data_IF_259279356778
#
_entry.id   IF_259279356778
#
_cell.length_a   1.000
_cell.length_b   1.000
_cell.length_c   1.000
_cell.angle_alpha   90.00
_cell.angle_beta   90.00
_cell.angle_gamma   90.00
#
_symmetry.space_group_name_H-M   'P 1'
#
loop_
_entity.id
_entity.type
_entity.pdbx_description
1 polymer ?
#
# COMPACT_ATOMS: atom_id res chain seq x y z
N UNK A 1 -12.23 7.90 4.11
CA UNK A 1 -11.52 8.30 2.81
C UNK A 1 -10.07 8.62 2.64
N UNK A 2 -9.46 7.71 1.74
CA UNK A 2 -7.60 8.89 2.32
C UNK A 2 -7.82 9.65 1.56
N UNK A 3 -7.13 10.79 1.72
CA UNK A 3 -6.65 12.36 0.86
C UNK A 3 -5.17 12.05 0.69
N UNK A 4 -5.21 12.76 -0.78
CA UNK A 4 -4.16 12.27 -1.42
C UNK A 4 -2.91 13.15 -1.25
N UNK A 5 -3.30 14.80 -0.90
CA UNK A 5 -2.29 15.65 -0.38
C UNK A 5 -1.73 15.21 1.05
N UNK A 6 -2.80 15.06 1.96
CA UNK A 6 -1.85 14.65 3.22
C UNK A 6 -1.62 12.97 2.61
N UNK A 7 -1.72 12.42 2.13
CA UNK A 7 -0.87 11.18 1.92
C UNK A 7 0.39 10.85 1.50
N UNK A 8 0.97 12.33 0.21
CA UNK A 8 1.90 12.66 -0.20
C UNK A 8 2.40 13.48 0.72
N UNK A 9 1.94 14.51 1.45
CA UNK A 9 2.69 15.31 2.63
C UNK A 9 3.54 14.19 3.68
N UNK A 10 3.05 12.89 4.05
CA UNK A 10 3.42 12.44 5.21
C UNK A 10 4.21 11.20 4.54
N UNK A 11 3.56 10.17 3.81
CA UNK A 11 4.42 8.66 3.36
C UNK A 11 5.46 9.33 1.86
N UNK A 12 5.33 10.00 0.87
CA UNK A 12 6.08 10.75 -0.42
C UNK A 12 7.12 11.40 0.49
N UNK A 13 6.79 12.61 1.51
CA UNK A 13 7.85 13.19 2.31
C UNK A 13 8.81 12.11 2.78
N UNK A 14 8.16 11.31 3.96
CA UNK A 14 9.34 9.93 5.02
C UNK A 14 10.25 9.60 3.56
N UNK A 15 9.56 9.28 2.69
CA UNK A 15 9.92 7.77 1.55
C UNK A 15 11.65 8.84 0.75
N UNK A 16 11.13 10.38 0.41
CA UNK A 16 12.12 11.23 0.05
C UNK A 16 13.22 11.46 1.03
N UNK A 17 12.87 11.54 2.37
CA UNK A 17 13.93 11.83 3.57
C UNK A 17 14.77 10.88 3.39
N UNK A 18 13.87 9.32 3.47
CA UNK A 18 14.79 8.29 3.86
C UNK A 18 15.72 7.72 2.90
N UNK A 19 15.33 7.97 1.63
CA UNK A 19 16.04 7.72 0.23
C UNK A 19 17.32 8.44 0.26
N UNK A 20 16.84 9.70 0.13
CA UNK A 20 18.66 11.16 0.49
C UNK A 20 19.26 10.18 1.84
N UNK A 21 18.77 9.82 2.55
CA UNK A 21 19.75 9.14 3.83
C UNK A 21 20.42 8.09 3.39
N UNK A 22 19.84 7.28 3.01
CA UNK A 22 20.19 5.85 3.25
C UNK A 22 19.83 5.11 1.97
N UNK A 23 19.63 5.70 0.33
CA UNK A 23 19.19 5.12 -0.74
C UNK A 23 18.14 4.47 -0.82
N UNK A 24 18.15 3.62 -1.08
CA UNK A 24 17.17 2.71 -1.25
C UNK A 24 16.04 1.72 0.27
N UNK A 25 14.70 2.65 -0.21
CA UNK A 25 13.67 2.37 0.64
C UNK A 25 13.00 1.39 0.47
N UNK A 26 12.72 0.95 1.66
CA UNK A 26 11.26 -0.61 1.54
C UNK A 26 10.01 -0.15 2.77
N UNK A 27 9.02 -0.11 2.13
CA UNK A 27 7.51 0.36 2.71
C UNK A 27 7.09 -0.87 3.12
N UNK A 28 6.37 -1.12 4.61
CA UNK A 28 5.87 -2.22 4.80
C UNK A 28 4.38 -1.90 5.13
N UNK A 29 3.32 -2.02 5.14
CA UNK A 29 1.89 -1.60 5.44
C UNK A 29 0.89 -2.66 5.20
N UNK A 30 0.35 -2.09 6.67
CA UNK A 30 -1.33 -3.16 6.62
C UNK A 30 -2.10 -2.20 6.71
N UNK A 31 -2.48 -1.31 6.48
CA UNK A 31 -3.77 -0.06 6.82
C UNK A 31 -4.27 -0.73 5.23
N UNK A 32 -3.85 -0.97 4.15
CA UNK A 32 -5.34 -1.22 3.52
C UNK A 32 -5.67 -2.54 3.58
N UNK A 33 -4.79 -3.67 4.46
CA UNK A 33 -5.51 -4.56 5.01
C UNK A 33 -6.77 -4.44 6.37
N UNK A 34 -6.44 -3.73 7.10
CA UNK A 34 -7.28 -3.06 8.16
C UNK A 34 -8.20 -2.81 7.49
N UNK A 35 -8.11 -1.64 6.53
CA UNK A 35 -9.16 -0.91 5.78
C UNK A 35 -10.29 -2.53 5.19
N UNK A 36 -9.59 -3.20 4.68
CA UNK A 36 -10.79 -3.88 3.77
C UNK A 36 -11.46 -4.74 4.80
N UNK A 37 -10.58 -5.53 6.12
CA UNK A 37 -10.71 -6.36 7.35
C UNK A 37 -11.97 -5.51 7.85
N UNK A 38 -12.35 -4.26 7.95
CA UNK A 38 -13.12 -3.20 8.76
C UNK A 38 -14.35 -3.40 7.60
N UNK A 39 -14.73 -3.42 6.51
CA UNK A 39 -15.15 -3.23 5.51
C UNK A 39 -15.58 -2.17 4.55
N UNK A 40 -14.34 -1.15 5.17
CA UNK A 40 -14.26 0.16 4.06
C UNK A 40 -13.13 0.00 2.90
N UNK A 41 -13.61 -1.15 2.40
CA UNK A 41 -12.99 -1.60 0.91
C UNK A 41 -12.61 -0.51 -0.02
N UNK A 42 -13.71 0.42 -0.34
CA UNK A 42 -13.30 1.55 -1.14
C UNK A 42 -11.78 2.17 -0.69
N UNK A 43 -12.21 2.80 0.56
CA UNK A 43 -11.01 3.07 1.49
C UNK A 43 -9.39 2.61 1.04
N UNK A 44 -9.66 1.34 0.83
CA UNK A 44 -8.35 0.20 0.72
C UNK A 44 -7.65 0.64 -0.32
N UNK A 45 -8.82 0.33 -1.74
CA UNK A 45 -8.56 0.72 -2.97
C UNK A 45 -8.06 1.73 -3.28
N UNK A 46 -8.56 2.76 -2.88
CA UNK A 46 -7.75 4.05 -2.77
C UNK A 46 -6.91 4.47 -2.30
N UNK A 47 -5.79 3.69 -1.18
CA UNK A 47 -4.99 3.51 -0.36
C UNK A 47 -3.86 3.22 -1.28
N UNK A 48 -3.99 2.09 -1.65
CA UNK A 48 -3.42 1.04 -2.62
C UNK A 48 -3.11 1.94 -4.12
N UNK A 49 -4.21 2.63 -4.53
CA UNK A 49 -3.67 3.38 -5.72
C UNK A 49 -3.24 4.55 -5.74
N UNK A 50 -2.98 5.23 -4.25
CA UNK A 50 -2.05 6.56 -3.75
C UNK A 50 -0.61 5.75 -3.61
N UNK A 51 -0.43 4.55 -3.05
CA UNK A 51 0.94 3.88 -3.02
C UNK A 51 1.14 3.52 -4.06
N UNK A 52 0.68 3.44 -5.18
CA UNK A 52 1.15 2.80 -6.46
C UNK A 52 1.24 4.10 -7.30
N UNK A 53 0.69 5.11 -7.61
CA UNK A 53 0.96 6.46 -8.12
C UNK A 53 2.19 6.99 -7.42
N UNK A 54 2.60 6.81 -6.02
CA UNK A 54 3.91 7.50 -5.46
C UNK A 54 4.77 6.71 -6.29
N UNK A 55 4.87 5.30 -6.22
CA UNK A 55 5.89 4.64 -6.78
C UNK A 55 6.61 4.65 -8.19
N UNK A 56 5.70 5.63 -8.71
CA UNK A 56 5.99 6.37 -10.03
C UNK A 56 7.00 7.54 -10.06
N UNK A 57 6.90 7.83 -8.68
CA UNK A 57 7.45 9.31 -8.25
C UNK A 57 8.81 9.10 -8.00
N UNK A 58 8.43 8.36 -7.19
CA UNK A 58 10.01 8.03 -6.03
C UNK A 58 9.91 6.55 -6.14
N UNK A 59 11.54 5.98 -6.28
CA UNK A 59 12.37 4.56 -6.13
C UNK A 59 11.98 4.07 -4.85
N UNK A 60 11.19 3.63 -4.56
CA UNK A 60 10.88 2.30 -3.14
C UNK A 60 10.02 0.89 -4.09
N UNK A 61 10.35 -0.09 -2.82
CA UNK A 61 9.63 -1.25 -2.69
C UNK A 61 8.48 -1.05 -2.02
N UNK A 62 7.20 -1.31 -2.18
CA UNK A 62 6.23 -1.67 -1.30
C UNK A 62 5.72 -3.13 -1.18
N UNK A 63 5.62 -3.44 0.29
CA UNK A 63 5.14 -4.59 0.92
C UNK A 63 4.17 -4.15 1.47
N UNK A 64 2.68 -4.40 1.06
CA UNK A 64 1.03 -4.40 1.76
C UNK A 64 1.08 -5.97 2.33
N UNK A 65 0.36 -5.77 3.77
CA UNK A 65 -0.26 -7.02 4.41
C UNK A 65 -1.08 -7.00 4.40
N UNK A 66 -2.51 -8.08 3.66
CA UNK A 66 -3.46 -8.52 3.68
C UNK A 66 -3.70 -9.50 4.81
N UNK A 67 -5.01 -10.01 5.50
CA UNK A 67 -4.98 -10.69 6.24
C UNK A 67 -6.30 -11.52 5.11
N UNK A 68 -6.53 -12.66 4.89
CA UNK A 68 -6.76 -13.17 4.01
C UNK A 68 -7.31 -15.10 4.39
N UNK A 69 -8.62 -14.47 5.49
CA UNK A 69 -9.51 -15.34 6.44
C UNK A 69 -10.65 -16.00 5.31
N UNK A 70 -10.60 -17.30 5.19
CA UNK A 70 -10.58 -18.00 4.18
C UNK A 70 -12.42 -18.12 2.97
N UNK A 71 -13.23 -17.08 3.73
CA UNK A 71 -13.97 -16.97 2.93
C UNK A 71 -14.13 -15.50 2.00
N UNK A 72 -13.09 -14.66 2.14
CA UNK A 72 -13.12 -13.53 0.67
C UNK A 72 -11.91 -13.95 0.33
N UNK A 73 -12.18 -14.38 -1.04
CA UNK A 73 -11.31 -14.51 -1.98
C UNK A 73 -10.53 -13.43 -2.41
N UNK A 74 -8.74 -13.05 -1.92
CA UNK A 74 -7.92 -12.32 -2.84
C UNK A 74 -8.94 -11.11 -3.88
N UNK A 75 -8.77 -10.38 -3.23
CA UNK A 75 -9.93 -8.72 -3.99
C UNK A 75 -8.76 -8.71 -5.26
N UNK A 76 -9.52 -8.95 -6.34
CA UNK A 76 -8.95 -9.01 -7.80
C UNK A 76 -8.36 -7.69 -7.93
N UNK A 77 -9.42 -6.87 -7.41
CA UNK A 77 -8.31 -5.37 -7.64
C UNK A 77 -7.46 -4.71 -6.87
N UNK A 78 -7.53 -5.81 -5.84
CA UNK A 78 -6.03 -5.26 -4.96
C UNK A 78 -4.94 -6.30 -5.33
N UNK A 79 -5.34 -7.56 -6.23
CA UNK A 79 -4.37 -8.09 -6.32
C UNK A 79 -3.57 -7.54 -7.23
N UNK A 80 -4.60 -6.82 -8.23
CA UNK A 80 -3.64 -6.48 -9.72
C UNK A 80 -3.62 -5.30 -9.08
N UNK A 81 -2.77 -4.58 -8.38
CA UNK A 81 -2.61 -3.46 -7.44
C UNK A 81 -0.71 -3.58 -7.13
N UNK A 82 -0.75 -5.09 -7.16
CA UNK A 82 0.89 -5.90 -6.78
C UNK A 82 1.82 -6.25 -7.66
N UNK A 83 2.86 -6.31 -7.48
CA UNK A 83 3.95 -7.63 -8.84
C UNK A 83 3.80 -7.94 -8.37
N UNK A 84 4.38 -8.68 -6.80
CA UNK A 84 4.43 -10.04 -6.52
C UNK A 84 3.22 -10.39 -5.26
N UNK A 85 2.58 -11.51 -5.11
CA UNK A 85 2.06 -12.10 -4.09
C UNK A 85 2.77 -13.07 -3.13
N UNK A 86 2.69 -13.17 -2.60
CA UNK A 86 2.93 -14.10 -1.81
C UNK A 86 2.25 -14.80 -0.51
N UNK A 87 2.46 -15.94 -0.90
CA UNK A 87 1.47 -16.77 0.03
C UNK A 87 1.67 -16.64 1.12
N UNK A 88 0.94 -16.62 2.20
CA UNK A 88 0.90 -16.99 3.54
C UNK A 88 0.50 -18.04 3.71
N UNK A 89 1.12 -19.08 4.09
CA UNK A 89 1.00 -20.75 4.81
C UNK A 89 -0.09 -20.99 5.33
#
# INVERSE_FOLDING_TARGET
MPDDRRFHEHAGGLIERASRRFGNVRVFTELPGILWESGNRLASVRLEALWNTLRTHLPFALLCSYRVDGEDPHPRQVCGAHSHLLPMG
#
